data_IF_708276908185
#
_entry.id   IF_708276908185
#
_cell.length_a   1.000
_cell.length_b   1.000
_cell.length_c   1.000
_cell.angle_alpha   90.00
_cell.angle_beta   90.00
_cell.angle_gamma   90.00
#
_symmetry.space_group_name_H-M   'P 1'
#
loop_
_entity.id
_entity.type
_entity.pdbx_description
1 polymer ?
#
# COMPACT_ATOMS: atom_id res chain seq x y z
N UNK A 1 15.77 0.05 -18.63
CA UNK A 1 15.08 0.60 -17.36
C UNK A 1 15.59 1.18 -16.93
N UNK A 2 14.67 2.22 -15.94
CA UNK A 2 15.47 2.72 -15.12
C UNK A 2 15.54 2.24 -13.97
N UNK A 3 16.89 2.84 -12.82
CA UNK A 3 16.96 2.06 -11.83
C UNK A 3 15.74 2.36 -10.70
N UNK A 4 15.62 4.08 -10.74
CA UNK A 4 14.13 4.11 -9.90
C UNK A 4 12.91 3.23 -10.17
N UNK A 5 13.19 3.03 -11.71
CA UNK A 5 11.56 2.33 -11.88
C UNK A 5 11.91 0.54 -11.31
N UNK A 6 13.18 -0.03 -11.43
CA UNK A 6 13.30 -1.45 -10.91
C UNK A 6 13.18 -1.39 -9.55
N UNK A 7 13.49 0.07 -9.10
CA UNK A 7 13.67 -0.40 -7.49
C UNK A 7 12.16 -0.34 -7.04
N UNK A 8 11.04 0.77 -7.68
CA UNK A 8 9.87 0.75 -7.19
C UNK A 8 9.20 -1.18 -7.28
N UNK A 9 9.70 -1.73 -8.45
CA UNK A 9 8.90 -2.95 -8.88
C UNK A 9 9.09 -3.98 -7.41
N UNK A 10 10.54 -3.94 -7.37
CA UNK A 10 11.10 -4.78 -6.65
C UNK A 10 10.71 -4.65 -5.41
N UNK A 11 10.36 -3.69 -4.42
CA UNK A 11 9.56 -2.78 -3.58
C UNK A 11 8.28 -3.78 -3.55
N UNK A 12 7.63 -3.53 -4.71
CA UNK A 12 6.13 -3.89 -4.70
C UNK A 12 5.76 -5.52 -4.49
N UNK A 13 6.73 -5.96 -5.58
CA UNK A 13 7.05 -7.56 -5.42
C UNK A 13 7.12 -8.25 -4.09
N UNK A 14 8.06 -7.01 -3.53
CA UNK A 14 8.42 -7.71 -2.08
C UNK A 14 7.44 -8.02 -1.13
N UNK A 15 6.29 -6.75 -1.25
CA UNK A 15 5.18 -6.08 -0.56
C UNK A 15 3.93 -7.34 -0.91
N UNK A 16 4.25 -7.56 -2.09
CA UNK A 16 3.12 -8.69 -2.18
C UNK A 16 3.17 -10.19 -2.46
N UNK A 17 4.28 -10.82 -1.75
CA UNK A 17 4.53 -11.80 -1.81
C UNK A 17 4.60 -12.01 -0.21
N UNK A 18 4.76 -10.84 0.56
CA UNK A 18 4.51 -10.91 2.05
C UNK A 18 3.07 -10.87 2.51
N UNK A 19 2.08 -10.43 1.47
CA UNK A 19 0.57 -10.66 1.41
C UNK A 19 -0.27 -11.84 1.25
N UNK A 20 0.83 -12.31 0.17
CA UNK A 20 0.44 -13.67 -0.08
C UNK A 20 0.75 -14.86 1.10
N UNK A 21 1.65 -14.36 1.36
CA UNK A 21 1.97 -15.27 2.89
C UNK A 21 1.42 -15.12 3.61
N UNK A 22 0.68 -14.39 4.06
CA UNK A 22 -0.10 -13.70 5.32
C UNK A 22 -1.59 -14.07 4.67
N UNK A 23 -2.37 -14.79 4.13
CA UNK A 23 -3.45 -15.15 3.24
C UNK A 23 -4.46 -14.17 2.37
N UNK A 24 -3.22 -13.25 1.56
CA UNK A 24 -3.69 -12.61 0.86
C UNK A 24 -3.61 -13.38 -0.56
N UNK A 25 -3.90 -14.76 -0.71
CA UNK A 25 -3.26 -15.66 -1.83
C UNK A 25 -3.90 -15.02 -3.23
N UNK A 26 -4.26 -14.19 -3.35
CA UNK A 26 -4.56 -13.67 -4.77
C UNK A 26 -3.97 -12.12 -4.90
N UNK A 27 -3.34 -12.07 -4.15
CA UNK A 27 -2.44 -10.49 -4.39
C UNK A 27 -1.18 -10.47 -5.05
N UNK A 28 -1.28 -9.76 -6.20
CA UNK A 28 -0.37 -9.19 -7.36
C UNK A 28 -0.06 -7.80 -7.63
N UNK A 29 1.04 -7.36 -8.26
CA UNK A 29 0.70 -6.27 -8.73
C UNK A 29 -0.02 -6.17 -9.79
N UNK A 30 -0.68 -4.61 -9.45
CA UNK A 30 -1.50 -3.93 -10.55
C UNK A 30 -0.93 -3.87 -11.85
N UNK A 31 -1.14 -4.59 -12.57
CA UNK A 31 -1.25 -3.85 -14.21
C UNK A 31 -1.96 -2.35 -14.48
N UNK A 32 -1.13 -1.69 -15.29
CA UNK A 32 -1.90 -0.43 -15.18
C UNK A 32 -3.19 -0.27 -16.64
N UNK A 33 -4.14 -0.26 -16.14
CA UNK A 33 -5.42 -0.20 -16.66
C UNK A 33 -6.44 1.15 -16.67
N UNK A 34 -6.61 1.53 -17.39
CA UNK A 34 -7.94 2.72 -17.86
C UNK A 34 -6.97 4.10 -17.05
N UNK A 35 -7.91 4.97 -17.06
CA UNK A 35 -7.57 6.42 -16.44
C UNK A 35 -7.12 6.42 -14.92
N UNK A 36 -7.88 5.69 -14.31
CA UNK A 36 -7.96 5.99 -12.74
C UNK A 36 -6.97 4.85 -12.04
N UNK A 37 -6.44 5.79 -11.22
CA UNK A 37 -5.48 4.70 -10.28
C UNK A 37 -6.05 4.38 -9.47
N UNK A 38 -5.75 3.35 -8.79
CA UNK A 38 -6.24 2.29 -7.72
C UNK A 38 -5.22 1.29 -7.36
N UNK A 39 -4.17 1.99 -7.07
CA UNK A 39 -2.71 1.28 -6.02
C UNK A 39 -2.00 0.64 -7.12
N UNK A 40 -1.03 0.41 -6.81
CA UNK A 40 -0.29 -0.45 -6.89
C UNK A 40 -0.50 -2.76 -6.69
N UNK A 41 -1.21 -2.73 -6.08
CA UNK A 41 -1.52 -3.87 -5.56
C UNK A 41 -3.31 -4.42 -5.56
N UNK A 42 -3.35 -5.16 -6.21
CA UNK A 42 -4.74 -5.53 -6.48
C UNK A 42 -5.10 -7.36 -5.98
N UNK A 43 -6.32 -7.85 -5.78
CA UNK A 43 -6.20 -9.21 -5.13
C UNK A 43 -6.51 -9.21 -4.09
N UNK A 44 -6.96 -8.11 -3.24
CA UNK A 44 -6.95 -7.86 -1.50
C UNK A 44 -7.94 -7.67 -1.19
N UNK A 45 -9.30 -7.73 -1.75
CA UNK A 45 -10.71 -7.46 -1.62
C UNK A 45 -10.79 -5.73 -1.57
N UNK A 46 -11.12 -5.18 -0.23
CA UNK A 46 -11.66 -3.53 -0.31
C UNK A 46 -10.42 -3.09 0.13
N UNK A 47 -9.08 -3.25 -0.27
CA UNK A 47 -7.98 -2.58 0.13
C UNK A 47 -7.25 -2.14 -0.80
N UNK A 48 -6.92 -0.82 -0.58
CA UNK A 48 -5.97 -0.30 -1.51
C UNK A 48 -4.33 -0.35 -0.82
N UNK A 49 -3.45 -0.01 -1.85
CA UNK A 49 -2.62 -1.01 -1.48
C UNK A 49 -1.06 0.45 -2.67
N UNK A 50 -0.79 2.22 -1.93
CA UNK A 50 0.16 2.11 -2.46
C UNK A 50 1.46 2.12 -2.01
N UNK A 51 3.09 1.82 -2.69
CA UNK A 51 3.88 0.97 -1.90
C UNK A 51 5.56 2.04 -2.70
N UNK A 52 5.64 3.21 -1.68
CA UNK A 52 6.87 3.68 -2.17
C UNK A 52 8.15 3.50 -1.51
N UNK A 53 8.84 3.67 -2.12
CA UNK A 53 10.44 3.60 -1.98
C UNK A 53 11.60 4.68 -2.91
N UNK A 54 11.43 5.76 -1.82
CA UNK A 54 11.79 6.74 -2.26
C UNK A 54 12.90 7.46 -1.35
N UNK A 55 14.47 7.91 -1.68
CA UNK A 55 14.92 9.06 -0.92
C UNK A 55 14.37 9.63 -0.10
N UNK A 56 13.91 10.71 -0.79
CA UNK A 56 12.96 11.59 -0.24
C UNK A 56 11.60 11.39 0.48
N UNK A 57 11.17 11.85 1.70
CA UNK A 57 10.03 11.20 2.02
C UNK A 57 9.21 12.58 1.58
N UNK A 58 7.58 12.09 1.00
CA UNK A 58 6.46 13.12 1.05
C UNK A 58 5.54 12.41 1.39
N UNK A 59 5.14 12.13 3.09
CA UNK A 59 4.13 11.62 3.51
C UNK A 59 2.78 12.28 3.34
N UNK A 60 2.79 13.50 3.25
CA UNK A 60 1.85 14.23 2.73
C UNK A 60 0.98 13.87 1.63
N UNK A 61 1.93 14.16 0.54
CA UNK A 61 1.52 14.05 -0.63
C UNK A 61 1.32 12.43 -0.88
N UNK A 62 2.03 11.64 -0.29
CA UNK A 62 0.96 9.86 -0.88
C UNK A 62 0.04 9.17 -0.06
N UNK A 63 0.08 10.18 1.18
CA UNK A 63 -1.32 9.73 1.44
C UNK A 63 -2.73 10.37 1.04
N UNK A 64 -2.23 11.47 0.51
CA UNK A 64 -3.50 12.15 -0.39
C UNK A 64 -3.77 11.12 -1.90
N UNK A 65 -2.25 10.78 -2.22
CA UNK A 65 -2.32 9.82 -3.29
C UNK A 65 -3.34 8.75 -3.08
N UNK A 66 -3.41 8.19 -1.95
CA UNK A 66 -3.23 6.73 -1.18
C UNK A 66 -5.32 7.34 -1.72
N UNK A 67 -5.43 7.85 -0.79
CA UNK A 67 -7.04 8.17 -0.67
C UNK A 67 -7.53 8.40 -1.34
N UNK A 68 -6.87 9.22 -2.85
CA UNK A 68 -7.82 9.37 -4.34
C UNK A 68 -7.81 7.65 -4.70
N UNK A 69 -6.60 6.93 -4.93
CA UNK A 69 -6.69 5.39 -5.12
C UNK A 69 -7.26 4.86 -4.68
N UNK A 70 -8.04 5.11 -3.14
CA UNK A 70 -8.90 4.26 -2.29
C UNK A 70 -10.55 4.46 -2.83
N UNK A 71 -10.46 6.05 -2.84
CA UNK A 71 -12.21 6.62 -3.98
C UNK A 71 -11.87 5.96 -5.00
N UNK A 72 -11.23 6.11 -5.76
CA UNK A 72 -11.29 5.67 -7.22
C UNK A 72 -11.45 3.80 -7.30
N UNK A 73 -10.91 3.09 -6.58
CA UNK A 73 -11.49 1.57 -6.37
C UNK A 73 -12.41 1.63 -5.44
N UNK A 74 -13.53 2.47 -5.19
CA UNK A 74 -14.10 2.45 -3.80
C UNK A 74 -13.95 1.36 -2.73
N UNK A 75 -12.77 1.09 -2.51
CA UNK A 75 -12.39 0.40 -1.54
C UNK A 75 -12.35 0.68 0.18
N UNK A 76 -12.58 -0.05 0.90
CA UNK A 76 -12.92 0.41 2.62
C UNK A 76 -11.49 1.46 3.15
N UNK A 77 -10.54 0.72 2.34
CA UNK A 77 -9.04 1.31 3.15
C UNK A 77 -8.27 1.25 2.46
N UNK A 78 -7.21 2.76 2.46
CA UNK A 78 -6.04 2.38 1.78
C UNK A 78 -5.28 2.43 2.79
N UNK A 79 -3.79 2.01 2.50
CA UNK A 79 -2.97 1.94 2.79
C UNK A 79 -1.41 2.21 2.17
N UNK A 80 -0.58 3.12 2.33
CA UNK A 80 0.27 3.56 1.95
C UNK A 80 1.27 3.11 2.82
N UNK A 81 2.40 2.21 1.66
CA UNK A 81 3.45 1.39 2.58
C UNK A 81 4.91 2.38 2.09
N UNK A 82 5.86 2.22 3.08
CA UNK A 82 6.90 3.12 2.86
C UNK A 82 7.99 2.40 3.16
N UNK A 83 8.93 2.23 2.10
CA UNK A 83 10.42 1.62 2.31
C UNK A 83 10.97 2.04 3.46
N UNK A 84 11.05 1.18 4.94
CA UNK A 84 11.97 1.50 5.85
C UNK A 84 13.63 1.48 5.43
N UNK A 85 14.43 2.40 5.63
CA UNK A 85 15.87 2.54 5.27
C UNK A 85 16.29 1.24 6.29
N UNK A 86 17.27 0.38 5.80
CA UNK A 86 18.04 -0.36 6.50
C UNK A 86 17.28 -1.98 6.47
N UNK A 87 16.27 -1.57 6.45
CA UNK A 87 15.31 -2.99 7.05
C UNK A 87 14.81 -3.84 5.48
N UNK A 88 15.56 -4.97 5.52
CA UNK A 88 15.05 -5.53 4.01
C UNK A 88 13.77 -6.60 4.39
N UNK A 89 13.53 -6.72 5.37
CA UNK A 89 12.64 -7.47 5.66
C UNK A 89 10.82 -6.83 5.49
N UNK A 90 10.13 -7.39 4.73
CA UNK A 90 8.80 -6.60 4.20
C UNK A 90 7.80 -6.37 5.49
N UNK A 91 7.76 -7.12 6.51
CA UNK A 91 7.29 -6.90 8.05
C UNK A 91 7.41 -5.87 8.36
N UNK A 92 8.74 -5.27 8.09
CA UNK A 92 9.62 -4.16 8.88
C UNK A 92 9.22 -2.69 8.24
N UNK A 93 8.48 -2.85 7.15
CA UNK A 93 8.22 -1.59 6.64
C UNK A 93 7.07 -0.73 7.01
N UNK A 94 7.33 0.84 6.77
CA UNK A 94 6.36 1.20 6.92
C UNK A 94 4.69 1.27 6.82
N UNK A 95 3.72 1.05 7.64
CA UNK A 95 2.30 1.07 7.03
C UNK A 95 1.82 2.50 7.83
N UNK A 96 1.45 3.05 6.70
CA UNK A 96 1.08 4.63 7.24
C UNK A 96 -0.57 4.96 6.82
N UNK A 97 -1.19 5.33 7.57
CA UNK A 97 -2.39 6.37 7.64
C UNK A 97 -2.83 6.95 8.28
N UNK A 98 -3.78 8.04 7.87
CA UNK A 98 -4.20 8.78 8.53
C UNK A 98 -4.27 8.23 10.17
N UNK A 99 -4.84 9.30 11.25
CA UNK A 99 -4.90 8.84 12.83
C UNK A 99 -6.37 8.12 12.16
N UNK A 100 -7.20 9.23 11.40
CA UNK A 100 -8.40 8.70 11.37
C UNK A 100 -9.20 7.51 10.90
N UNK A 101 -8.21 7.23 10.20
CA UNK A 101 -8.11 6.00 9.51
C UNK A 101 -8.12 4.58 10.10
N UNK A 102 -6.88 4.78 10.78
CA UNK A 102 -6.82 3.71 11.39
C UNK A 102 -7.33 3.44 12.73
N UNK A 103 -8.29 4.50 13.05
CA UNK A 103 -8.97 4.17 14.37
C UNK A 103 -10.36 3.28 13.57
N UNK A 104 -10.66 4.06 12.62
CA UNK A 104 -11.35 2.82 11.46
C UNK A 104 -11.14 1.71 12.04
N UNK A 105 -10.38 1.45 11.32
CA UNK A 105 -9.66 -0.15 11.09
C UNK A 105 -9.52 -0.97 12.44
N UNK A 106 -8.80 0.14 13.62
CA UNK A 106 -8.94 -0.84 14.81
C UNK A 106 -10.18 -0.96 15.44
N UNK A 107 -11.35 0.08 14.92
CA UNK A 107 -12.59 -0.17 15.37
C UNK A 107 -13.62 -2.08 14.66
N UNK A 108 -13.01 -2.00 13.56
CA UNK A 108 -13.61 -2.93 12.49
C UNK A 108 -12.79 -4.32 13.82
N UNK A 109 -12.17 -3.79 14.09
CA UNK A 109 -11.10 -5.00 14.48
C UNK A 109 -11.24 -5.17 16.32
N UNK A 110 -12.71 -4.71 16.52
CA UNK A 110 -13.02 -5.10 17.99
C UNK A 110 -12.73 -4.13 18.95
N UNK A 111 -11.60 -3.31 18.62
CA UNK A 111 -10.94 -2.30 19.66
C UNK A 111 -11.91 -1.12 20.06
N UNK A 112 -12.24 -0.65 21.36
CA UNK A 112 -13.01 0.66 21.75
C UNK A 112 -14.12 -0.05 22.10
N UNK A 113 -14.89 0.93 22.78
CA UNK A 113 -16.18 0.65 23.24
C UNK A 113 -17.22 1.06 22.56
#
# INVERSE_FOLDING_TARGET
>A
MSPARGKGTAFETLIVRYLQSKGWVHAERRALHGNLDKGDITGTGPLVWECKNHKTLDMSGWLRETEQERQNANATHGILVVKRRSYGEPGDQYAVMRLSDMVELLKEAGYGA
#
